data_IF_117472692586
#
_entry.id   IF_117472692586
#
_cell.length_a   1.000
_cell.length_b   1.000
_cell.length_c   1.000
_cell.angle_alpha   90.00
_cell.angle_beta   90.00
_cell.angle_gamma   90.00
#
_symmetry.space_group_name_H-M   'P 1'
#
loop_
_entity.id
_entity.type
_entity.pdbx_description
1 polymer ?
#
# COMPACT_ATOMS: atom_id res chain seq x y z
N UNK A 1 -26.58 8.91 5.73
CA UNK A 1 -27.92 9.04 4.61
C UNK A 1 -28.41 10.51 4.87
N UNK A 2 -27.25 11.34 2.92
CA UNK A 2 -27.78 12.13 3.56
C UNK A 2 -29.04 12.51 2.22
N UNK A 3 -29.95 13.82 3.20
CA UNK A 3 -30.80 14.04 2.42
C UNK A 3 -30.49 15.15 0.91
N UNK A 4 -29.40 15.47 0.79
CA UNK A 4 -29.18 16.48 -0.40
C UNK A 4 -28.68 15.21 -1.56
N UNK A 5 -28.25 14.07 -1.32
CA UNK A 5 -28.27 13.26 -2.66
C UNK A 5 -29.51 12.85 -3.45
N UNK A 6 -30.58 12.90 -2.90
CA UNK A 6 -32.00 12.67 -3.60
C UNK A 6 -31.92 13.78 -4.72
N UNK A 7 -31.72 15.29 -4.22
CA UNK A 7 -31.80 15.96 -5.04
C UNK A 7 -31.28 16.05 -6.97
N UNK A 8 -29.91 15.40 -6.53
CA UNK A 8 -28.86 15.45 -7.55
C UNK A 8 -29.43 14.25 -9.03
N UNK A 9 -29.51 13.02 -8.69
CA UNK A 9 -30.20 12.23 -9.43
C UNK A 9 -31.47 12.36 -10.37
N UNK A 10 -32.88 13.29 -9.84
CA UNK A 10 -33.42 14.07 -10.43
C UNK A 10 -33.07 15.06 -11.77
N UNK A 11 -31.48 15.49 -11.35
CA UNK A 11 -31.24 16.08 -12.57
C UNK A 11 -30.60 16.23 -13.61
N UNK A 12 -30.23 14.75 -13.63
CA UNK A 12 -29.77 13.60 -14.98
C UNK A 12 -31.07 13.08 -15.86
N UNK A 13 -31.95 13.16 -15.25
CA UNK A 13 -33.00 12.10 -15.60
C UNK A 13 -33.72 13.49 -16.21
N UNK A 14 -33.25 15.00 -16.32
CA UNK A 14 -34.13 15.97 -17.49
C UNK A 14 -35.61 16.19 -16.61
N UNK A 15 -36.32 16.87 -16.07
CA UNK A 15 -37.76 16.96 -16.07
C UNK A 15 -38.59 17.44 -16.72
N UNK A 16 -38.99 15.96 -17.70
CA UNK A 16 -39.63 16.17 -18.88
C UNK A 16 -40.94 15.96 -18.44
N UNK A 17 -42.26 16.71 -18.20
CA UNK A 17 -43.56 16.34 -17.54
C UNK A 17 -43.73 14.82 -18.52
N UNK A 18 -44.39 13.84 -17.74
CA UNK A 18 -44.49 12.24 -18.28
C UNK A 18 -46.27 12.81 -18.32
N UNK A 19 -46.37 13.25 -20.18
CA UNK A 19 -47.67 12.74 -20.57
C UNK A 19 -48.10 10.77 -20.23
N UNK A 20 -49.07 10.90 -19.81
CA UNK A 20 -49.85 9.34 -19.37
C UNK A 20 -49.14 8.38 -20.97
N UNK A 21 -48.43 7.77 -21.09
CA UNK A 21 -48.32 7.42 -22.25
C UNK A 21 -48.29 5.61 -21.84
N UNK A 22 -49.02 5.12 -22.57
CA UNK A 22 -49.68 3.62 -22.32
C UNK A 22 -48.39 2.72 -22.42
N UNK A 23 -47.21 3.12 -23.44
CA UNK A 23 -46.08 2.45 -23.41
C UNK A 23 -45.35 2.09 -21.79
N UNK A 24 -45.42 3.33 -21.07
CA UNK A 24 -45.17 3.59 -20.03
C UNK A 24 -45.32 2.39 -19.12
N UNK A 25 -46.82 2.76 -19.07
CA UNK A 25 -47.26 1.66 -17.89
C UNK A 25 -47.25 0.18 -17.89
N UNK A 26 -47.01 0.18 -19.60
CA UNK A 26 -46.53 -1.20 -19.71
C UNK A 26 -44.77 -1.87 -19.37
N UNK A 27 -44.07 -0.97 -19.79
CA UNK A 27 -42.68 -0.85 -18.74
C UNK A 27 -42.99 -1.04 -17.60
N UNK A 28 -43.94 -0.15 -17.46
CA UNK A 28 -43.56 -0.25 -15.49
C UNK A 28 -44.14 -1.99 -14.91
N UNK A 29 -45.11 -2.05 -15.02
CA UNK A 29 -45.46 -3.89 -15.35
C UNK A 29 -44.66 -4.56 -15.21
N UNK A 30 -43.85 -4.43 -16.52
CA UNK A 30 -42.94 -5.35 -16.99
C UNK A 30 -41.47 -5.47 -15.62
N UNK A 31 -40.79 -3.86 -15.46
CA UNK A 31 -39.97 -4.45 -14.38
C UNK A 31 -40.32 -5.00 -13.26
N UNK A 32 -41.79 -4.21 -12.46
CA UNK A 32 -42.26 -4.41 -11.00
C UNK A 32 -42.48 -6.57 -11.26
N UNK A 33 -43.08 -6.94 -12.28
CA UNK A 33 -43.16 -8.42 -12.38
C UNK A 33 -41.74 -8.60 -12.51
N UNK A 34 -40.47 -8.42 -13.22
CA UNK A 34 -39.35 -8.85 -12.83
C UNK A 34 -38.94 -8.70 -11.64
N UNK A 35 -38.92 -7.57 -11.62
CA UNK A 35 -38.12 -7.53 -9.48
C UNK A 35 -39.17 -8.36 -8.56
N UNK A 36 -40.67 -8.26 -8.63
CA UNK A 36 -41.13 -9.34 -8.26
C UNK A 36 -40.81 -10.59 -8.32
N UNK A 37 -40.35 -11.49 -9.08
CA UNK A 37 -39.74 -12.65 -9.83
C UNK A 37 -38.58 -12.50 -9.03
N UNK A 38 -37.63 -11.65 -9.08
CA UNK A 38 -36.42 -11.29 -8.02
C UNK A 38 -36.77 -11.27 -6.22
N UNK A 39 -37.91 -11.52 -6.16
CA UNK A 39 -38.05 -11.05 -4.76
C UNK A 39 -38.05 -9.89 -3.90
N UNK A 40 -37.77 -9.26 -4.70
CA UNK A 40 -37.58 -7.81 -4.42
C UNK A 40 -38.69 -6.38 -4.61
N UNK A 41 -39.70 -6.51 -3.50
CA UNK A 41 -40.98 -5.98 -3.44
C UNK A 41 -40.69 -4.40 -3.57
N UNK A 42 -40.43 -4.12 -4.38
CA UNK A 42 -40.16 -2.31 -4.83
C UNK A 42 -41.24 -1.95 -5.19
N UNK A 43 -42.07 -0.61 -5.03
CA UNK A 43 -43.08 -0.01 -5.89
C UNK A 43 -42.14 1.09 -5.66
N UNK A 44 -42.43 1.89 -7.40
CA UNK A 44 -42.11 3.02 -8.12
C UNK A 44 -42.41 4.39 -7.01
N UNK A 45 -41.48 5.33 -7.19
CA UNK A 45 -41.56 6.32 -6.74
C UNK A 45 -42.10 7.72 -7.53
N UNK A 46 -42.63 8.64 -6.80
CA UNK A 46 -44.02 9.71 -8.36
C UNK A 46 -42.83 10.29 -10.07
N UNK A 47 -41.87 9.77 -9.49
CA UNK A 47 -40.68 10.06 -11.04
C UNK A 47 -40.55 8.57 -11.64
N UNK A 48 -41.43 7.58 -11.44
CA UNK A 48 -41.45 5.94 -11.91
C UNK A 48 -40.14 5.24 -12.04
N UNK A 49 -39.13 5.78 -10.99
CA UNK A 49 -37.72 5.26 -10.50
C UNK A 49 -38.10 3.86 -9.58
N UNK A 50 -37.50 3.10 -9.18
CA UNK A 50 -37.16 2.24 -8.40
C UNK A 50 -35.62 2.53 -7.94
N UNK A 51 -35.80 2.63 -6.75
CA UNK A 51 -34.62 3.07 -5.79
C UNK A 51 -34.10 2.12 -4.92
N UNK A 52 -32.66 1.86 -4.79
CA UNK A 52 -32.20 0.96 -3.45
C UNK A 52 -32.52 -0.82 -3.85
N UNK A 53 -32.92 -1.27 -5.53
CA UNK A 53 -32.41 -2.34 -5.64
C UNK A 53 -31.45 -3.19 -5.00
N UNK A 54 -31.81 -3.65 -4.05
CA UNK A 54 -30.46 -4.28 -3.68
C UNK A 54 -30.60 -5.84 -3.22
N UNK A 55 -29.49 -6.43 -4.28
CA UNK A 55 -28.66 -7.68 -4.08
C UNK A 55 -27.62 -8.35 -2.84
N UNK A 56 -27.77 -8.73 -1.91
CA UNK A 56 -26.57 -9.25 -1.13
C UNK A 56 -25.90 -10.48 -2.09
N UNK A 57 -24.98 -10.87 -1.78
CA UNK A 57 -24.49 -12.50 -2.12
C UNK A 57 -22.97 -12.27 -0.93
N UNK A 58 -22.47 -13.54 -0.85
CA UNK A 58 -21.52 -14.28 -0.19
C UNK A 58 -20.17 -13.28 -0.79
N UNK A 59 -19.96 -12.49 -1.76
CA UNK A 59 -19.10 -11.68 -2.24
C UNK A 59 -18.79 -9.96 -2.24
N UNK A 60 -20.09 -9.63 -1.63
CA UNK A 60 -20.57 -8.23 -1.34
C UNK A 60 -22.06 -8.04 -1.80
N UNK A 61 -22.26 -6.47 -1.42
CA UNK A 61 -23.85 -5.61 -2.16
C UNK A 61 -23.53 -5.00 -2.64
N UNK A 62 -24.79 -4.54 -3.41
CA UNK A 62 -24.74 -4.19 -4.41
C UNK A 62 -26.01 -3.92 -4.85
N UNK A 63 -26.20 -1.94 -4.61
CA UNK A 63 -27.55 -1.36 -4.74
C UNK A 63 -27.86 -1.00 -6.48
N UNK A 64 -28.83 -0.96 -7.36
CA UNK A 64 -29.28 -0.48 -8.44
C UNK A 64 -30.20 0.42 -8.19
N UNK A 65 -30.16 1.67 -8.85
CA UNK A 65 -31.17 2.36 -8.94
C UNK A 65 -31.83 2.54 -10.37
N UNK A 66 -32.77 1.82 -10.79
CA UNK A 66 -34.01 1.80 -12.62
C UNK A 66 -35.12 2.70 -12.36
N UNK A 67 -34.77 3.71 -13.90
CA UNK A 67 -35.58 4.13 -13.79
C UNK A 67 -36.58 4.22 -15.67
N UNK A 68 -37.21 4.45 -15.82
CA UNK A 68 -37.34 4.34 -17.14
C UNK A 68 -37.84 6.02 -18.14
N UNK A 69 -36.82 6.13 -18.66
CA UNK A 69 -36.44 7.44 -19.45
C UNK A 69 -36.91 7.14 -20.99
N UNK A 70 -37.37 8.86 -20.99
CA UNK A 70 -37.67 8.57 -22.37
C UNK A 70 -36.38 9.75 -23.30
N UNK A 71 -35.85 8.72 -24.44
CA UNK A 71 -34.99 9.21 -25.17
C UNK A 71 -35.19 9.89 -26.64
N UNK A 72 -36.81 10.71 -26.23
CA UNK A 72 -37.40 11.09 -27.29
C UNK A 72 -37.48 10.67 -28.59
N UNK A 73 -36.94 10.58 -30.06
CA UNK A 73 -36.48 10.08 -31.47
C UNK A 73 -36.75 8.24 -31.02
N UNK A 74 -35.77 7.98 -30.11
CA UNK A 74 -35.44 6.36 -29.83
C UNK A 74 -36.74 5.79 -28.96
N UNK A 75 -37.36 6.49 -28.61
CA UNK A 75 -38.81 5.93 -27.04
C UNK A 75 -37.91 5.97 -26.09
N UNK A 76 -38.83 5.11 -25.27
CA UNK A 76 -38.66 5.01 -23.85
C UNK A 76 -37.30 3.74 -23.92
N UNK A 77 -36.52 3.97 -22.82
CA UNK A 77 -35.84 3.12 -22.23
C UNK A 77 -35.58 2.80 -20.93
N UNK A 78 -35.39 1.54 -20.70
CA UNK A 78 -34.98 0.68 -19.06
C UNK A 78 -33.70 1.23 -18.90
N UNK A 79 -33.14 2.25 -17.97
CA UNK A 79 -31.90 2.70 -17.53
C UNK A 79 -31.84 2.04 -16.05
N UNK A 80 -30.54 1.62 -15.74
CA UNK A 80 -30.02 0.54 -14.65
C UNK A 80 -28.66 1.18 -14.00
N UNK A 81 -28.75 1.77 -13.03
CA UNK A 81 -27.72 2.77 -12.48
C UNK A 81 -26.81 1.86 -11.42
N UNK A 82 -26.12 1.16 -11.06
CA UNK A 82 -25.35 1.06 -9.87
C UNK A 82 -24.14 1.90 -9.79
N UNK A 83 -23.82 2.31 -8.23
CA UNK A 83 -22.85 3.90 -7.96
C UNK A 83 -22.06 2.62 -7.58
N UNK A 84 -20.54 2.81 -7.77
CA UNK A 84 -19.44 2.04 -7.67
C UNK A 84 -18.64 2.69 -6.67
N UNK A 85 -17.93 3.77 -6.77
CA UNK A 85 -17.15 4.76 -5.94
C UNK A 85 -17.37 6.04 -6.13
N UNK A 86 -17.07 6.83 -5.08
CA UNK A 86 -16.66 8.72 -5.83
C UNK A 86 -15.85 9.04 -5.94
N UNK A 87 -16.17 10.09 -7.41
CA UNK A 87 -14.96 10.31 -7.90
C UNK A 87 -13.83 11.00 -7.11
N UNK A 88 -12.41 10.59 -7.47
CA UNK A 88 -11.63 10.72 -6.31
C UNK A 88 -11.36 12.55 -6.18
N UNK A 89 -10.94 13.12 -5.36
CA UNK A 89 -10.64 14.37 -5.48
C UNK A 89 -8.87 14.79 -5.75
N UNK A 90 -8.20 13.46 -5.86
CA UNK A 90 -6.90 13.68 -6.45
C UNK A 90 -6.70 13.86 -7.56
N UNK A 91 -6.31 14.96 -8.80
CA UNK A 91 -6.34 15.01 -10.05
C UNK A 91 -5.53 13.84 -10.32
N UNK A 92 -4.51 13.10 -9.88
CA UNK A 92 -3.84 12.44 -10.47
C UNK A 92 -4.71 11.09 -10.50
N UNK A 93 -5.14 11.00 -9.65
CA UNK A 93 -6.20 9.41 -9.09
C UNK A 93 -7.31 9.65 -9.96
N UNK A 94 -7.74 10.78 -10.44
CA UNK A 94 -8.89 11.40 -11.75
C UNK A 94 -8.40 10.60 -12.66
N UNK A 95 -7.00 10.81 -13.46
CA UNK A 95 -6.77 10.36 -14.32
C UNK A 95 -6.20 9.10 -14.30
N UNK A 96 -5.71 8.10 -13.36
CA UNK A 96 -5.41 6.90 -13.51
C UNK A 96 -7.00 6.27 -13.39
N UNK A 97 -7.77 6.38 -12.90
CA UNK A 97 -9.56 6.07 -12.88
C UNK A 97 -9.57 5.90 -13.92
N UNK A 98 -9.44 7.24 -14.83
CA UNK A 98 -10.38 7.53 -15.94
C UNK A 98 -9.44 6.42 -17.03
N UNK A 99 -8.73 6.53 -17.31
CA UNK A 99 -7.43 5.28 -18.32
C UNK A 99 -8.14 3.80 -17.46
N UNK A 100 -8.41 4.00 -16.90
CA UNK A 100 -8.82 2.04 -16.22
C UNK A 100 -10.20 2.37 -16.50
N UNK A 101 -11.40 3.22 -16.30
CA UNK A 101 -12.45 2.93 -16.78
C UNK A 101 -12.90 3.10 -18.23
N UNK A 102 -12.19 3.12 -18.78
CA UNK A 102 -11.69 3.31 -20.72
C UNK A 102 -11.10 2.09 -21.17
N UNK A 103 -10.23 1.48 -20.48
CA UNK A 103 -10.02 0.07 -20.59
C UNK A 103 -11.01 -1.46 -20.25
N UNK A 104 -11.93 -0.45 -18.96
CA UNK A 104 -12.50 -1.55 -18.57
C UNK A 104 -13.94 -1.62 -19.55
N UNK A 105 -14.33 -0.61 -19.81
CA UNK A 105 -15.22 -0.58 -20.91
C UNK A 105 -14.99 -1.20 -22.44
N UNK A 106 -13.39 -1.03 -22.50
CA UNK A 106 -13.19 -1.95 -24.04
C UNK A 106 -12.79 -3.46 -24.10
N UNK A 107 -12.73 -3.78 -22.97
CA UNK A 107 -12.00 -5.10 -22.70
C UNK A 107 -12.90 -6.02 -22.50
N UNK A 108 -13.96 -5.52 -20.73
CA UNK A 108 -14.64 -6.59 -19.79
C UNK A 108 -16.39 -6.81 -19.92
N UNK A 109 -16.27 -5.17 -20.35
CA UNK A 109 -17.79 -4.62 -20.36
C UNK A 109 -18.67 -4.95 -21.74
N UNK A 110 -19.77 -5.65 -22.32
CA UNK A 110 -20.41 -5.69 -23.32
C UNK A 110 -21.91 -5.27 -23.09
N UNK A 111 -22.18 -5.29 -22.19
CA UNK A 111 -23.68 -4.86 -22.28
C UNK A 111 -23.97 -3.54 -21.52
N UNK A 112 -22.83 -3.35 -20.30
CA UNK A 112 -22.81 -2.38 -19.37
C UNK A 112 -21.69 -1.43 -19.10
N UNK A 113 -21.76 0.28 -18.94
CA UNK A 113 -20.51 0.68 -19.13
C UNK A 113 -20.40 1.47 -18.30
N UNK A 114 -19.03 1.90 -17.48
CA UNK A 114 -18.53 2.38 -16.20
C UNK A 114 -18.58 3.89 -17.03
N UNK A 115 -19.50 4.45 -16.18
CA UNK A 115 -19.57 6.21 -16.22
C UNK A 115 -19.01 7.11 -15.44
N UNK A 116 -18.34 8.24 -15.66
CA UNK A 116 -18.78 9.41 -14.10
C UNK A 116 -20.15 9.73 -14.35
N UNK A 117 -20.74 10.12 -13.48
CA UNK A 117 -22.42 11.09 -13.00
C UNK A 117 -21.88 11.65 -12.24
N UNK A 118 -21.58 13.02 -12.32
CA UNK A 118 -21.48 14.17 -10.77
C UNK A 118 -20.48 13.57 -10.34
N UNK A 119 -20.22 13.35 -9.50
CA UNK A 119 -19.21 13.47 -8.87
C UNK A 119 -18.84 11.58 -8.12
N UNK A 120 -19.62 10.80 -8.95
CA UNK A 120 -20.03 9.67 -8.84
C UNK A 120 -19.06 8.71 -10.16
N UNK A 121 -18.39 7.15 -10.14
CA UNK A 121 -18.48 6.47 -10.97
C UNK A 121 -19.73 5.15 -11.02
N UNK A 122 -20.21 4.88 -11.97
CA UNK A 122 -21.28 4.26 -12.13
C UNK A 122 -21.32 2.84 -13.04
N UNK A 123 -22.23 1.97 -12.63
CA UNK A 123 -22.08 1.32 -13.80
C UNK A 123 -23.34 1.62 -14.34
N UNK A 124 -23.49 1.62 -15.55
CA UNK A 124 -25.29 1.80 -16.60
C UNK A 124 -25.01 1.16 -17.37
N UNK A 125 -26.92 0.20 -17.37
CA UNK A 125 -27.01 -0.13 -18.41
C UNK A 125 -28.51 -0.20 -18.89
N UNK A 126 -28.46 0.44 -20.13
CA UNK A 126 -29.67 1.07 -20.93
C UNK A 126 -30.11 0.24 -22.31
N UNK A 127 -31.66 0.07 -22.35
CA UNK A 127 -32.38 -0.89 -23.06
C UNK A 127 -33.08 -0.02 -23.52
N UNK A 128 -33.43 -0.60 -24.72
CA UNK A 128 -34.81 0.24 -25.46
C UNK A 128 -35.79 -0.77 -24.90
N UNK A 129 -36.82 0.03 -24.54
CA UNK A 129 -38.10 -0.70 -24.07
C UNK A 129 -38.62 -1.92 -24.76
N UNK A 130 -39.28 -1.05 -26.32
CA UNK A 130 -39.72 -1.98 -27.58
C UNK A 130 -38.83 -3.56 -27.58
N UNK A 131 -39.70 -4.58 -27.56
CA UNK A 131 -39.72 -5.69 -27.34
C UNK A 131 -38.62 -6.31 -26.48
N UNK A 132 -38.87 -5.33 -24.90
CA UNK A 132 -38.26 -6.24 -23.78
C UNK A 132 -38.88 -7.04 -23.01
N UNK A 133 -38.33 -7.98 -22.72
CA UNK A 133 -39.92 -8.79 -22.45
C UNK A 133 -39.03 -9.01 -20.48
N UNK A 134 -39.82 -9.89 -19.63
CA UNK A 134 -39.44 -9.52 -18.11
C UNK A 134 -38.58 -10.35 -17.99
N UNK A 135 -37.89 -11.43 -18.24
CA UNK A 135 -36.75 -12.50 -18.50
C UNK A 135 -35.70 -11.55 -18.42
N UNK A 136 -35.63 -10.53 -19.96
CA UNK A 136 -34.64 -10.10 -20.35
C UNK A 136 -34.52 -8.53 -19.25
N UNK A 137 -35.45 -7.59 -18.70
CA UNK A 137 -35.24 -6.83 -17.45
C UNK A 137 -34.31 -8.17 -16.06
N UNK A 138 -34.97 -9.16 -15.86
CA UNK A 138 -34.39 -9.62 -15.04
C UNK A 138 -32.73 -10.25 -15.29
N UNK A 139 -32.69 -11.00 -16.25
CA UNK A 139 -31.10 -10.57 -17.51
C UNK A 139 -30.05 -9.35 -16.87
N UNK A 140 -30.64 -8.38 -17.30
CA UNK A 140 -30.13 -7.30 -17.35
C UNK A 140 -29.55 -6.91 -15.95
N UNK A 141 -30.58 -6.91 -14.98
CA UNK A 141 -30.57 -6.39 -13.59
C UNK A 141 -29.69 -7.48 -12.62
N UNK A 142 -29.91 -8.26 -12.86
CA UNK A 142 -28.97 -9.40 -12.57
C UNK A 142 -27.18 -9.69 -12.55
N UNK A 143 -26.95 -8.85 -14.07
CA UNK A 143 -25.85 -8.50 -14.58
C UNK A 143 -25.41 -7.77 -13.82
N UNK A 144 -25.81 -6.45 -13.88
CA UNK A 144 -25.41 -5.44 -13.58
C UNK A 144 -25.25 -5.50 -12.01
N UNK A 145 -25.95 -5.78 -11.03
CA UNK A 145 -25.74 -6.50 -9.90
C UNK A 145 -24.27 -7.42 -9.75
N UNK A 146 -24.37 -8.17 -10.27
CA UNK A 146 -23.10 -9.36 -10.26
C UNK A 146 -21.64 -7.94 -11.05
N UNK A 147 -21.63 -7.37 -11.95
CA UNK A 147 -20.53 -6.49 -12.37
C UNK A 147 -20.61 -5.58 -11.40
N UNK A 148 -21.74 -5.05 -10.06
CA UNK A 148 -21.06 -4.04 -9.59
C UNK A 148 -20.63 -4.74 -8.26
N UNK A 149 -21.02 -5.58 -8.01
CA UNK A 149 -19.96 -6.79 -6.55
C UNK A 149 -18.80 -6.90 -6.80
N UNK A 150 -18.49 -7.66 -7.91
CA UNK A 150 -17.48 -7.89 -8.74
C UNK A 150 -16.28 -6.75 -9.26
N UNK A 151 -16.98 -5.73 -9.73
CA UNK A 151 -15.59 -4.42 -9.77
C UNK A 151 -15.77 -3.69 -8.46
N UNK A 152 -16.60 -3.32 -7.60
CA UNK A 152 -17.08 -2.05 -6.77
C UNK A 152 -15.39 -2.60 -5.53
N UNK A 153 -15.30 -3.61 -5.44
CA UNK A 153 -14.68 -3.59 -4.00
C UNK A 153 -13.54 -3.16 -4.55
N UNK A 154 -12.79 -3.86 -6.11
CA UNK A 154 -11.38 -3.92 -6.50
C UNK A 154 -11.65 -2.45 -6.67
N UNK A 155 -12.35 -1.48 -7.66
CA UNK A 155 -12.19 -0.01 -7.71
C UNK A 155 -12.37 0.93 -6.46
N UNK A 156 -12.90 0.40 -5.75
CA UNK A 156 -12.80 1.25 -4.51
C UNK A 156 -11.49 1.16 -3.46
N UNK A 157 -11.27 -0.32 -3.76
CA UNK A 157 -9.27 -0.65 -2.92
C UNK A 157 -8.60 -0.05 -3.71
N UNK A 158 -8.86 0.34 -5.02
CA UNK A 158 -7.85 1.09 -5.94
C UNK A 158 -7.60 2.60 -5.73
N UNK A 159 -9.12 3.34 -6.13
CA UNK A 159 -9.59 4.71 -5.96
C UNK A 159 -10.19 5.26 -4.81
N UNK A 160 -10.55 4.92 -3.99
CA UNK A 160 -11.02 5.72 -2.83
C UNK A 160 -10.17 5.84 -1.55
N UNK A 161 -9.01 6.40 -2.26
CA UNK A 161 -8.30 7.00 -1.32
C UNK A 161 -8.14 8.36 -1.06
N UNK A 162 -8.07 8.25 0.32
CA UNK A 162 -8.12 9.74 0.70
C UNK A 162 -6.64 10.27 0.77
N UNK A 163 -5.80 10.36 -0.72
CA UNK A 163 -4.53 10.93 -0.52
C UNK A 163 -4.33 12.37 -0.41
N UNK A 164 -3.33 12.90 -0.04
CA UNK A 164 -3.09 14.25 0.50
C UNK A 164 -3.08 15.25 -0.85
N UNK A 165 -3.13 16.76 -0.38
CA UNK A 165 -3.53 17.48 -1.18
C UNK A 165 -2.35 18.18 -1.57
N UNK A 166 -0.90 16.83 -1.63
CA UNK A 166 0.62 17.81 -1.52
C UNK A 166 1.16 17.67 -3.07
N UNK A 167 1.95 18.72 -3.31
CA UNK A 167 2.98 17.89 -4.76
C UNK A 167 4.11 16.68 -4.15
N UNK A 168 3.96 15.39 -4.97
CA UNK A 168 4.73 14.20 -4.29
C UNK A 168 4.99 13.85 -5.60
N UNK A 169 6.37 13.41 -5.43
CA UNK A 169 6.94 13.43 -6.69
C UNK A 169 6.76 11.60 -6.97
N UNK A 170 7.07 11.37 -8.59
CA UNK A 170 6.14 9.86 -7.93
C UNK A 170 6.90 8.72 -7.47
N UNK A 171 7.97 8.40 -6.76
CA UNK A 171 8.17 7.74 -5.85
C UNK A 171 7.54 8.00 -4.44
N UNK A 172 7.01 9.07 -3.67
CA UNK A 172 6.50 9.37 -2.96
C UNK A 172 4.93 9.07 -2.98
N UNK A 173 4.21 9.20 -4.22
CA UNK A 173 3.04 9.21 -4.51
C UNK A 173 2.96 7.59 -4.94
N UNK A 174 3.14 6.57 -5.11
CA UNK A 174 3.39 5.59 -5.07
C UNK A 174 3.41 4.55 -4.05
N UNK A 175 4.43 5.28 -3.14
CA UNK A 175 4.62 4.80 -1.70
C UNK A 175 3.56 5.36 -0.81
N UNK A 176 2.80 5.94 -1.20
CA UNK A 176 1.55 6.99 -0.30
C UNK A 176 0.39 5.73 -0.39
N UNK A 177 0.32 5.63 -1.60
CA UNK A 177 -0.71 4.75 -2.39
C UNK A 177 -0.84 3.80 -1.71
N UNK A 178 0.72 2.55 -1.61
CA UNK A 178 0.75 1.68 -1.45
C UNK A 178 0.28 1.75 0.31
N UNK A 179 1.12 2.65 0.94
CA UNK A 179 0.93 2.92 2.41
C UNK A 179 -0.74 2.49 2.87
N UNK A 180 -1.59 3.56 2.01
CA UNK A 180 -2.83 3.83 2.10
C UNK A 180 -4.08 2.43 1.74
N UNK A 181 -3.75 1.69 0.68
CA UNK A 181 -4.18 0.60 0.36
C UNK A 181 -4.37 -0.31 1.68
N UNK A 182 -3.30 -0.63 2.28
CA UNK A 182 -3.28 -1.40 3.64
C UNK A 182 -3.70 -0.64 5.09
N UNK A 183 -4.74 0.27 5.27
CA UNK A 183 -5.04 1.37 6.25
C UNK A 183 -6.70 1.51 6.39
N UNK A 184 -6.72 1.66 7.32
CA UNK A 184 -8.14 1.95 7.38
C UNK A 184 -8.41 3.33 6.75
N UNK A 185 -9.84 4.25 6.42
CA UNK A 185 -10.27 5.26 5.95
C UNK A 185 -9.55 6.72 6.54
N UNK A 186 -9.95 6.16 7.97
CA UNK A 186 -9.78 7.13 8.89
C UNK A 186 -8.04 7.28 9.69
N UNK A 187 -7.28 6.29 9.11
CA UNK A 187 -5.41 6.47 9.49
C UNK A 187 -5.18 7.06 7.83
N UNK A 188 -5.72 6.64 6.82
CA UNK A 188 -5.86 7.65 5.75
C UNK A 188 -5.43 9.12 6.06
N UNK A 189 -7.01 9.93 6.83
CA UNK A 189 -7.20 11.07 6.63
C UNK A 189 -5.85 11.26 7.54
N UNK A 190 -5.86 10.53 8.50
CA UNK A 190 -5.00 10.96 9.81
C UNK A 190 -3.33 11.41 9.12
N UNK A 191 -2.92 10.26 8.30
CA UNK A 191 -1.98 10.40 7.52
C UNK A 191 -1.68 11.85 6.76
N UNK A 192 -2.84 11.77 5.66
CA UNK A 192 -2.94 13.05 4.85
C UNK A 192 -2.71 14.27 5.54
N UNK A 193 -3.57 14.52 6.47
CA UNK A 193 -3.38 15.67 7.71
C UNK A 193 -1.79 15.37 7.79
N UNK A 194 -1.49 14.64 8.36
CA UNK A 194 0.35 14.90 8.91
C UNK A 194 0.90 15.36 7.52
N UNK A 195 0.84 14.20 6.56
CA UNK A 195 2.01 14.92 5.19
C UNK A 195 1.74 16.28 4.91
N UNK A 196 0.07 17.04 5.15
CA UNK A 196 -0.03 18.15 4.63
C UNK A 196 0.58 19.25 5.64
N UNK A 197 0.06 18.92 6.83
CA UNK A 197 1.07 20.12 7.90
C UNK A 197 2.34 19.88 8.06
N UNK A 198 2.90 18.28 7.58
CA UNK A 198 4.15 18.36 7.63
C UNK A 198 4.73 19.33 5.84
N UNK A 199 3.77 19.51 4.75
CA UNK A 199 4.55 20.36 4.17
C UNK A 199 4.46 21.67 3.94
N UNK A 200 3.36 21.95 4.72
CA UNK A 200 2.72 23.37 5.26
C UNK A 200 3.85 24.06 5.74
N UNK A 201 5.02 23.46 6.21
CA UNK A 201 6.30 23.41 7.38
C UNK A 201 7.17 23.64 6.21
N UNK A 202 7.34 23.15 5.13
CA UNK A 202 8.28 23.35 4.36
C UNK A 202 8.35 21.87 4.23
N UNK A 203 8.75 20.83 4.41
CA UNK A 203 8.39 19.25 4.73
C UNK A 203 8.19 18.81 3.47
N UNK A 204 8.91 17.97 3.32
CA UNK A 204 8.93 16.87 2.02
C UNK A 204 8.54 15.46 2.54
N UNK A 205 7.42 14.70 1.52
CA UNK A 205 7.84 13.02 1.60
C UNK A 205 8.96 12.32 0.94
N UNK A 206 8.75 11.43 0.86
CA UNK A 206 10.15 11.11 0.00
C UNK A 206 10.11 9.57 0.78
N UNK A 207 10.15 8.54 -0.61
CA UNK A 207 10.05 6.86 -0.18
C UNK A 207 11.74 6.66 -0.53
N UNK A 208 12.41 6.43 0.29
CA UNK A 208 13.78 5.71 0.07
C UNK A 208 14.09 4.21 -0.22
N UNK A 209 13.18 3.65 -0.19
CA UNK A 209 12.56 2.50 -0.16
C UNK A 209 11.20 2.06 -0.27
N UNK A 210 10.68 0.73 0.79
CA UNK A 210 9.52 0.39 0.90
C UNK A 210 8.76 1.42 2.25
N UNK A 211 9.04 2.28 2.72
CA UNK A 211 8.53 2.75 3.71
C UNK A 211 8.96 4.55 3.39
N UNK A 212 7.71 5.15 3.61
CA UNK A 212 7.40 6.82 3.31
C UNK A 212 8.15 7.36 4.58
N UNK A 213 9.06 8.39 4.28
CA UNK A 213 10.02 8.72 5.57
C UNK A 213 9.53 10.59 5.11
N UNK A 214 9.29 11.03 6.46
CA UNK A 214 9.12 12.74 6.52
C UNK A 214 10.44 13.24 6.38
N UNK A 215 10.99 14.12 5.11
CA UNK A 215 12.28 14.86 5.55
C UNK A 215 12.21 16.03 6.15
N UNK A 216 12.79 16.59 6.80
CA UNK A 216 13.01 17.71 7.37
C UNK A 216 12.87 18.78 6.68
N UNK A 217 12.55 20.41 6.41
CA UNK A 217 12.47 21.25 5.85
C UNK A 217 13.77 21.58 5.97
N UNK A 218 14.85 22.20 6.96
CA UNK A 218 15.88 22.56 7.63
C UNK A 218 17.28 21.42 7.48
N UNK A 219 16.87 20.70 7.88
CA UNK A 219 17.82 19.11 7.58
C UNK A 219 18.00 18.51 6.38
N UNK A 220 17.08 18.38 5.60
CA UNK A 220 16.48 17.28 4.44
C UNK A 220 17.30 16.13 4.68
N UNK A 221 17.35 15.52 5.67
CA UNK A 221 16.73 14.39 6.43
C UNK A 221 15.68 13.57 6.82
N UNK A 222 15.62 12.65 7.04
CA UNK A 222 14.35 11.41 7.29
C UNK A 222 14.15 11.51 9.03
N UNK A 223 12.84 12.45 9.61
CA UNK A 223 12.57 12.38 10.95
C UNK A 223 12.04 11.66 11.39
N UNK A 224 11.02 11.62 10.61
CA UNK A 224 10.25 10.16 11.03
C UNK A 224 9.97 9.11 9.90
N UNK A 225 9.27 7.95 9.83
CA UNK A 225 8.73 7.13 9.00
C UNK A 225 7.42 6.53 9.60
N UNK A 226 6.58 6.59 8.40
CA UNK A 226 4.97 6.19 7.88
C UNK A 226 5.09 4.59 7.28
N UNK A 227 4.59 3.82 8.63
CA UNK A 227 4.50 2.59 8.14
C UNK A 227 2.61 1.76 8.50
N UNK A 228 2.34 1.50 7.19
CA UNK A 228 0.90 0.87 7.34
C UNK A 228 0.65 -0.64 8.05
N UNK A 229 1.76 -1.36 7.87
CA UNK A 229 1.91 -3.03 8.70
C UNK A 229 2.60 -3.00 9.60
N UNK A 230 2.69 -2.52 10.23
CA UNK A 230 2.78 -2.73 12.32
C UNK A 230 1.62 -4.00 12.62
N UNK A 231 2.75 -4.42 13.29
CA UNK A 231 2.21 -5.63 14.58
C UNK A 231 0.87 -4.85 15.15
N UNK A 232 1.18 -3.13 15.71
CA UNK A 232 0.20 -2.93 16.17
C UNK A 232 -0.59 -1.96 15.26
N UNK A 233 -0.58 -2.22 14.35
CA UNK A 233 -1.11 -1.21 12.92
C UNK A 233 -0.59 -0.28 12.56
N UNK A 234 -1.44 0.92 11.88
CA UNK A 234 -0.77 2.13 10.81
C UNK A 234 -0.05 2.50 12.32
N UNK A 235 1.46 2.88 12.02
CA UNK A 235 2.03 4.18 12.74
C UNK A 235 2.96 5.21 12.02
N UNK A 236 2.86 6.29 12.59
CA UNK A 236 4.14 7.03 13.08
C UNK A 236 5.52 6.58 13.50
N UNK A 237 6.84 6.32 13.34
CA UNK A 237 8.20 5.94 13.78
C UNK A 237 8.76 7.01 13.89
N UNK A 238 9.62 7.09 14.91
CA UNK A 238 10.32 8.15 15.37
C UNK A 238 11.81 7.38 15.64
N UNK A 239 12.81 7.27 15.09
CA UNK A 239 14.03 6.45 15.88
C UNK A 239 15.13 7.68 16.30
N UNK A 240 15.23 7.96 17.45
CA UNK A 240 16.29 8.71 17.95
C UNK A 240 17.79 8.43 18.35
N UNK A 241 17.78 7.11 18.12
CA UNK A 241 19.07 6.15 18.23
C UNK A 241 19.55 6.02 16.65
N UNK A 242 18.99 6.33 16.06
CA UNK A 242 19.23 6.39 14.32
C UNK A 242 19.71 7.56 13.85
N UNK A 243 18.85 8.69 14.74
CA UNK A 243 19.04 10.49 14.71
C UNK A 243 20.31 10.61 15.17
N UNK A 244 20.63 10.63 16.54
CA UNK A 244 22.25 10.19 17.42
C UNK A 244 22.89 9.83 16.62
N UNK A 245 23.16 8.37 16.32
CA UNK A 245 24.26 7.57 15.40
C UNK A 245 24.62 8.62 13.93
N UNK A 246 23.70 8.89 13.43
CA UNK A 246 23.64 9.02 12.06
C UNK A 246 23.97 10.45 11.99
N UNK A 247 23.34 11.52 12.76
CA UNK A 247 23.63 13.44 12.62
C UNK A 247 23.93 13.58 13.52
N UNK A 248 24.21 13.04 14.59
CA UNK A 248 24.78 13.36 16.00
C UNK A 248 23.80 14.39 17.02
N UNK A 249 22.76 14.21 16.76
CA UNK A 249 21.73 14.94 18.02
C UNK A 249 21.68 14.03 19.28
N UNK A 250 22.16 15.42 19.75
CA UNK A 250 22.07 15.45 20.91
C UNK A 250 21.05 14.55 21.96
N UNK A 251 21.29 13.96 23.31
CA UNK A 251 20.47 13.17 24.07
C UNK A 251 19.07 14.30 25.02
N UNK A 252 19.65 15.48 24.86
CA UNK A 252 18.67 16.54 25.23
C UNK A 252 18.09 17.18 24.53
N UNK A 253 18.44 17.73 23.12
CA UNK A 253 17.58 17.37 21.58
C UNK A 253 16.50 16.01 22.02
N UNK A 254 17.02 15.25 21.55
CA UNK A 254 16.42 14.15 22.21
C UNK A 254 15.11 14.14 23.17
N UNK A 255 15.25 14.56 24.20
CA UNK A 255 14.55 14.53 25.11
C UNK A 255 13.63 15.51 25.11
N UNK A 256 13.69 16.46 24.38
CA UNK A 256 13.21 17.90 24.64
C UNK A 256 11.59 17.52 23.39
N UNK A 257 12.20 16.70 22.35
CA UNK A 257 11.13 16.03 21.79
C UNK A 257 10.54 14.82 22.39
N UNK A 258 10.74 13.73 23.32
CA UNK A 258 10.21 13.15 23.93
C UNK A 258 9.40 13.77 25.17
N UNK A 259 9.70 14.84 25.25
CA UNK A 259 8.75 16.00 26.50
C UNK A 259 7.71 16.70 25.41
N UNK A 260 8.02 17.12 24.01
CA UNK A 260 6.89 17.79 23.21
C UNK A 260 6.24 16.89 22.40
N UNK A 261 6.44 15.14 21.82
CA UNK A 261 5.55 14.92 21.29
C UNK A 261 4.29 13.94 22.26
N UNK A 262 3.13 13.77 20.97
CA UNK A 262 1.83 14.03 21.67
C UNK A 262 1.28 12.04 22.22
N UNK A 263 1.05 11.91 23.13
CA UNK A 263 0.58 10.65 23.54
C UNK A 263 -0.77 10.43 23.13
N UNK A 264 -1.01 9.33 22.69
CA UNK A 264 -2.25 9.21 22.20
C UNK A 264 -2.46 7.98 22.59
N UNK A 265 -3.49 7.11 22.69
CA UNK A 265 -4.19 5.72 23.12
C UNK A 265 -3.14 4.77 22.54
N UNK A 266 -2.06 3.78 22.79
CA UNK A 266 -1.32 2.85 22.57
C UNK A 266 0.26 3.13 22.12
N UNK A 267 0.09 4.70 22.64
CA UNK A 267 1.72 4.87 21.73
C UNK A 267 2.64 4.12 23.17
N UNK A 268 3.79 3.94 22.31
CA UNK A 268 4.45 3.52 22.82
C UNK A 268 6.21 4.19 22.92
N UNK A 269 6.61 4.29 23.78
CA UNK A 269 8.08 4.76 23.92
C UNK A 269 8.95 4.30 24.55
N UNK A 270 10.20 3.80 23.41
CA UNK A 270 11.03 2.66 23.96
C UNK A 270 12.24 3.81 24.24
N UNK A 271 13.36 3.25 24.98
CA UNK A 271 14.76 3.81 24.82
C UNK A 271 15.42 4.16 23.87
N UNK A 272 15.10 3.81 22.49
CA UNK A 272 15.36 4.15 21.12
C UNK A 272 14.46 4.91 20.12
N UNK A 273 13.35 4.57 20.79
CA UNK A 273 12.18 4.89 19.41
C UNK A 273 10.34 5.73 19.84
N UNK A 274 10.03 6.12 19.55
CA UNK A 274 8.25 6.62 19.51
C UNK A 274 7.75 6.15 18.71
N UNK A 275 6.65 5.32 18.76
CA UNK A 275 5.32 4.58 18.16
C UNK A 275 4.23 5.45 18.58
N UNK A 276 3.58 5.90 17.20
CA UNK A 276 2.28 6.69 17.39
C UNK A 276 1.58 5.71 16.27
N UNK A 277 0.70 5.09 17.47
CA UNK A 277 -0.73 4.90 16.17
C UNK A 277 -1.57 5.84 15.64
N UNK A 278 -1.32 5.97 14.74
CA UNK A 278 -1.88 7.01 13.18
C UNK A 278 -3.66 6.95 13.59
N UNK A 279 -4.41 6.43 13.84
CA UNK A 279 -5.89 6.01 14.30
C UNK A 279 -6.35 6.75 15.03
N UNK A 280 -5.01 7.15 16.46
CA UNK A 280 -5.71 7.82 18.08
C UNK A 280 -4.93 9.02 17.82
N UNK A 281 -4.49 9.46 16.62
CA UNK A 281 -3.96 11.27 16.39
C UNK A 281 -5.09 11.79 16.38
N UNK A 282 -5.51 12.53 16.77
CA UNK A 282 -6.77 13.74 16.71
C UNK A 282 -6.15 14.95 15.51
N UNK A 283 -6.97 16.01 15.34
CA UNK A 283 -6.32 16.62 14.76
C UNK A 283 -4.68 18.22 15.49
N UNK A 284 -4.96 18.36 16.75
CA UNK A 284 -4.67 19.13 17.57
C UNK A 284 -3.22 18.08 18.04
N UNK A 285 -3.11 16.58 18.06
CA UNK A 285 -2.62 15.68 17.93
C UNK A 285 -1.08 16.09 16.99
N UNK A 286 -1.82 15.90 15.65
CA UNK A 286 -1.22 16.04 14.72
C UNK A 286 -0.51 17.26 14.42
N UNK A 287 -1.24 18.46 14.92
CA UNK A 287 -0.42 19.70 14.65
C UNK A 287 1.19 19.63 15.62
N UNK A 288 0.66 18.92 17.36
CA UNK A 288 1.89 18.86 18.01
C UNK A 288 3.05 17.31 17.59
N UNK A 289 2.68 17.01 16.81
CA UNK A 289 3.44 16.01 16.43
C UNK A 289 4.43 16.62 14.83
N UNK A 290 3.98 17.35 14.71
CA UNK A 290 4.64 18.63 13.86
C UNK A 290 5.42 19.72 14.04
N UNK A 291 4.68 19.73 15.47
CA UNK A 291 6.11 20.79 15.95
C UNK A 291 7.09 20.28 16.66
N UNK A 292 6.71 18.83 17.40
CA UNK A 292 7.78 18.15 17.50
C UNK A 292 8.82 17.44 16.93
N UNK A 293 8.08 17.27 15.63
CA UNK A 293 9.46 17.05 14.75
C UNK A 293 10.30 17.83 14.37
N UNK A 294 9.82 19.42 14.01
CA UNK A 294 10.40 20.64 14.17
C UNK A 294 11.64 21.26 14.43
N UNK A 295 11.28 20.32 16.05
CA UNK A 295 12.53 20.58 17.19
C UNK A 295 13.44 19.66 16.74
N UNK A 296 13.20 18.39 16.28
CA UNK A 296 14.23 17.42 16.25
C UNK A 296 14.96 17.82 14.36
N UNK A 297 13.90 18.20 13.82
CA UNK A 297 14.63 18.74 12.66
C UNK A 297 15.70 19.75 13.09
N UNK A 298 15.16 20.79 13.65
CA UNK A 298 16.23 21.56 13.85
C UNK A 298 17.61 21.37 14.52
N UNK A 299 17.31 20.20 15.49
CA UNK A 299 18.58 19.84 16.44
C UNK A 299 19.44 18.72 15.42
N UNK A 300 19.02 18.36 14.40
CA UNK A 300 19.85 17.67 12.78
C UNK A 300 20.41 18.56 12.79
N UNK A 301 20.18 19.95 12.39
CA UNK A 301 21.08 21.12 11.17
C UNK A 301 22.03 21.76 12.57
N UNK A 302 21.60 21.76 13.35
CA UNK A 302 22.49 22.02 14.79
C UNK A 302 23.80 21.35 14.69
N UNK A 303 23.23 19.89 14.66
CA UNK A 303 24.02 18.97 15.12
C UNK A 303 25.40 18.64 14.16
N UNK A 304 26.61 18.36 14.48
CA UNK A 304 27.89 18.25 14.40
C UNK A 304 27.62 16.77 13.68
N UNK A 305 27.29 16.71 12.26
CA UNK A 305 27.57 15.39 11.72
C UNK A 305 28.96 14.39 12.28
N UNK A 306 28.54 13.65 12.61
CA UNK A 306 29.64 12.61 13.29
C UNK A 306 30.39 12.27 12.11
N UNK A 307 31.80 12.48 12.24
CA UNK A 307 32.86 12.32 10.85
C UNK A 307 32.65 10.65 11.04
N UNK A 308 31.88 9.79 10.09
CA UNK A 308 31.94 8.60 9.79
C UNK A 308 33.05 7.82 10.54
N UNK A 309 33.62 7.26 10.97
CA UNK A 309 34.78 6.50 11.33
C UNK A 309 35.80 6.00 10.10
N UNK A 310 36.95 5.96 10.05
CA UNK A 310 37.54 5.43 9.01
C UNK A 310 37.03 4.01 8.58
N UNK A 311 36.84 3.50 7.58
CA UNK A 311 36.15 2.30 7.52
C UNK A 311 37.61 0.84 7.95
N UNK A 312 37.45 0.16 8.79
CA UNK A 312 38.57 -0.53 9.19
C UNK A 312 39.52 -1.30 7.90
N UNK A 313 41.06 -1.33 8.25
CA UNK A 313 41.55 -2.12 7.40
C UNK A 313 41.42 -3.67 7.43
N UNK A 314 40.51 -4.02 6.62
CA UNK A 314 40.16 -5.64 7.27
C UNK A 314 41.36 -6.48 6.91
N UNK A 315 41.96 -6.29 6.32
CA UNK A 315 43.11 -7.08 5.55
C UNK A 315 44.39 -7.16 6.42
N UNK A 316 44.67 -5.89 7.32
CA UNK A 316 45.63 -5.83 7.95
C UNK A 316 45.07 -6.21 9.59
N UNK A 317 43.86 -6.16 9.60
CA UNK A 317 43.36 -6.98 11.03
C UNK A 317 43.11 -8.75 10.86
N UNK A 318 42.67 -8.78 10.49
CA UNK A 318 42.27 -10.14 9.78
C UNK A 318 42.40 -10.95 8.54
N UNK A 319 43.68 -10.29 8.03
CA UNK A 319 43.81 -11.01 6.32
C UNK A 319 42.75 -10.81 5.13
N UNK A 320 41.81 -10.26 5.43
CA UNK A 320 40.77 -10.69 4.33
C UNK A 320 40.48 -9.47 3.08
N UNK A 321 40.88 -9.41 2.70
CA UNK A 321 40.70 -8.86 1.60
C UNK A 321 39.90 -9.25 0.99
N UNK A 322 38.70 -7.81 0.95
CA UNK A 322 37.08 -7.98 0.25
C UNK A 322 36.84 -6.19 -0.33
N UNK A 323 35.83 -6.34 -1.38
CA UNK A 323 35.51 -5.25 -1.84
C UNK A 323 33.65 -5.17 -1.50
N UNK A 324 34.09 -4.18 -0.54
CA UNK A 324 32.90 -3.71 -0.54
C UNK A 324 32.69 -1.99 -0.17
N UNK A 325 31.59 -1.50 0.34
CA UNK A 325 31.01 -0.28 0.25
C UNK A 325 31.50 -0.65 2.22
N UNK A 326 32.05 1.04 2.63
CA UNK A 326 32.02 1.72 3.71
C UNK A 326 31.44 1.04 5.27
N UNK A 327 30.43 0.78 5.00
CA UNK A 327 29.05 0.69 6.21
C UNK A 327 29.31 -1.11 6.33
N UNK A 328 29.21 -1.92 4.76
CA UNK A 328 29.60 -3.62 4.86
C UNK A 328 31.11 -3.61 5.50
N UNK A 329 32.24 -3.14 5.47
CA UNK A 329 33.19 -3.16 5.76
C UNK A 329 33.17 -3.02 7.00
N UNK A 330 32.83 -2.19 7.80
CA UNK A 330 32.75 -1.68 9.33
C UNK A 330 31.74 -2.98 10.05
N UNK A 331 30.59 -3.46 9.23
CA UNK A 331 29.90 -4.47 9.92
C UNK A 331 30.01 -5.78 10.02
N UNK A 332 31.04 -6.19 8.92
CA UNK A 332 32.26 -7.26 8.60
C UNK A 332 33.18 -7.61 9.88
N UNK A 333 33.74 -5.95 9.80
CA UNK A 333 34.59 -5.96 11.12
C UNK A 333 34.16 -6.46 12.69
N UNK A 334 33.44 -5.59 12.80
CA UNK A 334 32.22 -6.07 14.10
C UNK A 334 31.75 -7.60 14.35
N UNK A 335 31.19 -8.53 13.07
CA UNK A 335 31.00 -9.53 13.39
C UNK A 335 31.94 -10.45 13.63
N UNK A 336 33.32 -10.46 13.07
CA UNK A 336 34.42 -11.41 13.44
C UNK A 336 34.99 -10.76 14.36
N UNK A 337 35.17 -9.85 15.04
CA UNK A 337 35.47 -9.48 16.00
C UNK A 337 34.49 -10.16 17.33
N UNK A 338 33.15 -10.04 17.21
CA UNK A 338 32.60 -10.84 17.88
C UNK A 338 32.60 -12.29 17.93
N UNK A 339 32.88 -12.81 16.80
CA UNK A 339 33.10 -13.94 17.07
C UNK A 339 34.26 -15.14 17.48
N UNK A 340 33.77 -15.80 18.02
CA UNK A 340 34.44 -16.84 18.85
C UNK A 340 35.97 -17.69 17.91
N UNK A 341 37.20 -17.27 18.34
CA UNK A 341 37.75 -17.45 17.35
C UNK A 341 38.53 -18.81 16.99
N UNK A 342 37.70 -19.94 17.54
CA UNK A 342 37.52 -21.13 16.63
C UNK A 342 36.96 -20.86 15.39
N UNK A 343 35.77 -19.82 15.08
CA UNK A 343 35.04 -20.31 14.11
C UNK A 343 35.21 -19.07 13.05
N UNK A 344 35.63 -17.82 14.19
CA UNK A 344 36.27 -16.78 12.79
C UNK A 344 37.28 -17.21 11.61
N UNK A 345 38.02 -17.93 11.40
CA UNK A 345 38.89 -18.70 10.64
C UNK A 345 37.76 -18.98 9.31
N UNK A 346 36.98 -19.65 9.90
CA UNK A 346 35.34 -20.14 8.87
C UNK A 346 35.43 -19.22 8.18
N UNK A 347 34.83 -17.96 9.15
CA UNK A 347 33.93 -17.16 8.58
C UNK A 347 34.90 -15.94 7.32
N UNK A 348 36.09 -15.91 8.18
CA UNK A 348 36.78 -15.24 7.02
C UNK A 348 37.13 -16.42 5.45
N UNK A 349 37.10 -17.41 5.56
CA UNK A 349 37.65 -18.29 4.24
C UNK A 349 36.11 -18.75 3.61
N UNK A 350 35.28 -18.26 4.03
CA UNK A 350 34.17 -18.36 3.44
C UNK A 350 33.41 -17.05 2.72
N UNK A 351 33.29 -15.73 3.06
CA UNK A 351 33.84 -14.60 2.85
C UNK A 351 34.64 -14.47 1.25
N UNK A 352 36.26 -15.13 2.08
CA UNK A 352 36.86 -14.79 0.37
C UNK A 352 36.71 -15.53 -0.56
N UNK A 353 36.56 -17.00 -0.55
CA UNK A 353 35.71 -17.90 -1.74
C UNK A 353 34.98 -17.25 -2.29
N UNK A 354 33.98 -16.51 -1.21
CA UNK A 354 32.59 -16.26 -2.25
C UNK A 354 32.39 -14.97 -3.24
N UNK A 355 33.94 -13.88 -2.35
CA UNK A 355 33.95 -12.92 -3.25
C UNK A 355 35.26 -13.52 -4.29
N UNK A 356 36.22 -14.75 -4.37
CA UNK A 356 36.99 -15.26 -5.44
C UNK A 356 36.10 -15.37 -6.48
N UNK A 357 35.18 -15.74 -6.23
CA UNK A 357 33.65 -16.45 -7.12
C UNK A 357 32.84 -15.32 -7.95
N UNK A 358 33.11 -14.26 -7.25
CA UNK A 358 32.84 -13.05 -7.91
C UNK A 358 31.36 -12.24 -7.20
N UNK A 359 31.39 -13.01 -6.14
CA UNK A 359 29.60 -12.64 -5.77
C UNK A 359 29.61 -11.85 -4.77
N UNK A 360 28.60 -10.95 -4.38
CA UNK A 360 28.95 -9.92 -3.85
C UNK A 360 28.34 -9.99 -2.01
N UNK A 361 29.53 -9.47 -1.16
CA UNK A 361 29.37 -9.93 0.29
C UNK A 361 27.95 -8.16 1.00
N UNK A 362 27.60 -8.32 1.74
CA UNK A 362 26.63 -7.54 1.85
C UNK A 362 26.50 -7.81 3.55
N UNK A 363 26.18 -6.49 4.28
CA UNK A 363 25.99 -6.34 5.39
C UNK A 363 25.28 -5.39 5.93
N UNK A 364 23.72 -5.08 6.73
CA UNK A 364 23.25 -3.84 7.29
C UNK A 364 23.65 -3.92 8.76
N UNK A 365 24.12 -4.89 9.53
CA UNK A 365 23.78 -5.14 11.13
C UNK A 365 25.45 -5.95 11.58
N UNK A 366 25.71 -5.40 12.42
CA UNK A 366 26.90 -5.57 12.97
C UNK A 366 27.44 -7.41 13.41
N UNK A 367 26.58 -7.81 13.55
CA UNK A 367 26.10 -9.20 13.84
C UNK A 367 25.91 -10.38 12.95
N UNK A 368 25.70 -9.48 11.78
CA UNK A 368 25.31 -10.56 10.27
C UNK A 368 26.03 -10.41 8.95
N UNK A 369 26.51 -11.07 8.49
CA UNK A 369 27.14 -11.02 6.98
C UNK A 369 26.37 -11.78 6.05
N UNK A 370 25.82 -11.19 5.38
CA UNK A 370 24.52 -12.49 3.95
C UNK A 370 25.73 -11.96 2.54
N UNK A 371 25.85 -13.38 2.14
CA UNK A 371 26.89 -13.48 0.71
C UNK A 371 25.98 -13.93 -0.04
N UNK A 372 25.53 -13.02 -1.05
CA UNK A 372 24.52 -12.84 -1.62
C UNK A 372 24.28 -13.34 -3.08
N UNK A 373 23.35 -14.15 -3.76
CA UNK A 373 23.59 -14.98 -4.87
C UNK A 373 22.44 -13.65 -5.66
N UNK A 374 23.14 -13.20 -6.88
CA UNK A 374 22.19 -12.60 -7.86
C UNK A 374 21.33 -13.22 -8.88
N UNK A 375 20.31 -13.99 -9.04
CA UNK A 375 19.54 -14.92 -10.13
C UNK A 375 19.26 -14.31 -11.17
N UNK A 376 18.64 -14.55 -12.67
CA UNK A 376 17.83 -14.00 -13.69
C UNK A 376 16.65 -14.39 -12.85
N UNK A 377 15.54 -13.76 -12.82
CA UNK A 377 14.25 -13.53 -12.19
C UNK A 377 13.45 -13.83 -13.06
N UNK A 378 12.36 -15.33 -13.00
CA UNK A 378 11.01 -15.29 -13.25
C UNK A 378 10.93 -14.23 -14.79
N UNK A 379 11.18 -12.95 -14.79
CA UNK A 379 10.36 -12.50 -16.07
C UNK A 379 11.90 -11.97 -16.75
N UNK A 380 11.85 -11.31 -18.14
CA UNK A 380 13.02 -11.59 -18.67
C UNK A 380 13.41 -10.20 -18.33
N UNK A 381 14.74 -9.77 -18.13
CA UNK A 381 15.41 -8.52 -17.75
C UNK A 381 15.71 -8.80 -16.59
N UNK A 382 14.73 -8.66 -15.54
CA UNK A 382 15.07 -9.15 -13.95
C UNK A 382 16.00 -9.93 -13.35
N UNK A 383 16.28 -9.54 -12.23
CA UNK A 383 17.58 -10.22 -11.69
C UNK A 383 17.09 -9.97 -10.43
N UNK A 384 17.02 -11.25 -9.44
CA UNK A 384 16.63 -11.09 -7.95
C UNK A 384 17.95 -11.77 -7.19
N UNK A 385 18.80 -11.00 -6.23
CA UNK A 385 19.57 -11.18 -5.05
C UNK A 385 18.73 -11.57 -3.87
N UNK A 386 19.30 -12.81 -3.67
CA UNK A 386 19.35 -13.53 -2.45
C UNK A 386 20.54 -13.14 -1.57
N UNK A 387 20.04 -13.37 0.37
CA UNK A 387 20.62 -14.09 1.14
C UNK A 387 21.44 -15.87 1.08
N UNK A 388 22.15 -15.70 -0.29
CA UNK A 388 22.49 -17.76 -0.37
C UNK A 388 22.97 -18.18 1.42
N UNK A 389 23.56 -17.04 2.07
CA UNK A 389 24.31 -17.75 3.23
C UNK A 389 24.19 -16.58 3.91
N UNK A 390 23.76 -17.01 5.12
CA UNK A 390 24.06 -15.62 6.28
C UNK A 390 25.17 -16.47 7.25
N UNK A 391 26.28 -15.22 7.69
CA UNK A 391 27.51 -15.68 8.77
C UNK A 391 26.68 -15.02 9.90
N UNK A 392 26.24 -15.32 10.86
CA UNK A 392 25.97 -15.43 12.60
C UNK A 392 27.09 -15.30 13.49
N UNK A 393 27.10 -14.04 14.05
CA UNK A 393 27.90 -14.06 15.09
C UNK A 393 27.19 -14.51 16.50
N UNK A 394 27.59 -14.50 17.54
CA UNK A 394 26.70 -15.36 18.76
C UNK A 394 25.36 -14.07 18.88
N UNK A 395 24.61 -14.41 19.52
CA UNK A 395 23.55 -13.65 19.59
C UNK A 395 23.26 -13.57 21.09
N UNK A 396 23.65 -13.86 22.66
CA UNK A 396 23.61 -14.38 23.77
C UNK A 396 22.65 -15.42 24.35
N UNK A 397 22.09 -15.59 23.44
CA UNK A 397 21.29 -17.03 23.29
C UNK A 397 21.85 -18.35 22.63
N UNK A 398 22.28 -17.88 20.92
CA UNK A 398 22.96 -18.69 20.48
C UNK A 398 24.15 -19.00 19.93
N UNK A 399 25.20 -20.00 19.67
CA UNK A 399 26.61 -19.83 19.52
C UNK A 399 26.77 -19.37 17.96
N UNK A 400 27.59 -18.99 17.41
CA UNK A 400 28.04 -18.42 15.35
C UNK A 400 28.02 -19.63 15.09
N UNK A 401 27.02 -19.37 14.09
CA UNK A 401 26.57 -20.21 12.99
C UNK A 401 26.00 -19.86 11.44
N UNK A 402 26.27 -20.90 10.74
CA UNK A 402 25.86 -20.72 9.65
C UNK A 402 24.58 -20.84 8.94
N UNK A 403 23.88 -19.87 7.95
CA UNK A 403 22.42 -20.06 8.03
C UNK A 403 22.43 -20.39 6.61
N UNK A 404 21.88 -21.12 5.68
CA UNK A 404 22.00 -21.66 4.40
C UNK A 404 20.70 -21.57 4.09
N UNK A 405 20.10 -19.91 3.32
CA UNK A 405 18.81 -20.62 2.81
C UNK A 405 18.65 -20.04 1.24
N UNK A 406 18.04 -21.43 1.31
CA UNK A 406 18.04 -21.68 -0.06
C UNK A 406 16.03 -21.46 -0.92
N UNK A 407 15.93 -19.99 -0.71
CA UNK A 407 14.30 -19.31 -1.44
C UNK A 407 14.58 -19.47 -3.05
N UNK A 408 14.75 -20.76 -3.17
CA UNK A 408 15.15 -21.30 -4.88
C UNK A 408 13.76 -20.85 -5.57
N UNK A 409 13.55 -19.63 -6.66
CA UNK A 409 12.79 -20.09 -7.86
C UNK A 409 12.82 -21.33 -7.95
N UNK A 410 11.07 -21.57 -8.43
CA UNK A 410 10.27 -23.02 -8.56
C UNK A 410 11.07 -23.45 -9.54
N UNK A 411 11.95 -22.66 -10.56
CA UNK A 411 12.90 -23.41 -11.91
C UNK A 411 14.08 -23.78 -11.49
N UNK A 412 14.41 -23.79 -10.32
CA UNK A 412 15.83 -24.57 -9.04
C UNK A 412 15.32 -25.19 -8.69
N UNK A 413 14.08 -25.27 -7.93
CA UNK A 413 13.69 -26.54 -6.66
C UNK A 413 13.68 -27.78 -7.49
N UNK A 414 13.39 -27.55 -8.63
CA UNK A 414 13.42 -29.41 -8.94
C UNK A 414 14.65 -29.57 -9.70
N UNK A 415 15.68 -28.85 -9.57
CA UNK A 415 16.99 -28.97 -10.22
C UNK A 415 17.34 -30.22 -9.72
N UNK A 416 18.93 -31.42 -10.60
CA UNK A 416 19.27 -32.04 -9.76
C UNK A 416 20.40 -31.71 -8.51
N UNK A 417 20.90 -30.76 -9.14
CA UNK A 417 22.34 -30.02 -9.16
C UNK A 417 21.65 -29.53 -7.29
N UNK A 418 20.38 -28.94 -7.38
CA UNK A 418 20.02 -28.14 -6.02
C UNK A 418 20.02 -29.35 -4.83
N UNK A 419 19.01 -30.40 -5.34
CA UNK A 419 19.28 -31.81 -4.05
C UNK A 419 19.92 -32.10 -3.74
N UNK A 420 21.02 -32.31 -5.12
CA UNK A 420 22.34 -32.70 -4.51
C UNK A 420 23.18 -32.10 -3.41
N UNK A 421 23.02 -30.63 -3.46
CA UNK A 421 23.76 -29.76 -2.39
C UNK A 421 22.85 -29.67 -1.18
N UNK A 422 21.20 -30.13 -1.09
CA UNK A 422 21.00 -30.20 0.15
C UNK A 422 21.56 -31.60 0.75
N UNK A 423 20.98 -32.42 -0.34
CA UNK A 423 21.92 -34.21 0.43
C UNK A 423 23.70 -33.79 1.28
N UNK A 424 24.39 -32.89 0.29
CA UNK A 424 25.43 -32.36 0.73
C UNK A 424 25.90 -31.76 1.95
N UNK A 425 24.49 -30.50 2.57
CA UNK A 425 24.88 -30.01 3.21
C UNK A 425 24.28 -31.20 4.35
N UNK A 426 23.23 -31.80 4.67
CA UNK A 426 22.89 -32.37 5.38
C UNK A 426 24.15 -33.50 6.15
N UNK A 427 25.15 -33.72 4.71
CA UNK A 427 26.01 -34.82 5.72
C UNK A 427 27.06 -33.66 7.15
N UNK A 428 26.98 -32.91 6.86
CA UNK A 428 28.02 -31.93 7.78
C UNK A 428 27.44 -31.84 9.06
N UNK A 429 28.50 -31.77 10.39
CA UNK A 429 27.63 -32.17 12.02
C UNK A 429 27.51 -31.09 12.53
N UNK A 430 26.21 -30.78 12.78
CA UNK A 430 25.86 -29.93 13.26
C UNK A 430 24.38 -29.40 12.50
N UNK A 431 24.67 -29.57 11.24
CA UNK A 431 23.46 -29.37 10.02
C UNK A 431 22.09 -29.83 11.10
N UNK A 432 21.31 -28.44 10.86
CA UNK A 432 19.57 -28.67 11.12
C UNK A 432 19.03 -27.83 10.33
N UNK A 433 17.83 -28.93 9.35
CA UNK A 433 16.91 -27.97 8.52
C UNK A 433 15.81 -27.81 9.40
N UNK A 434 15.54 -26.73 9.05
CA UNK A 434 14.28 -26.37 9.82
C UNK A 434 12.86 -25.87 8.91
#
# INVERSE_FOLDING_TARGET
MDPDRDSHYTSLLGGVPLASDPDRHWAQALIEEALLRMGVPVAPDEAWDWRNVSATSSYGEAAVDVAIVDRGTDGLALLAIAPILEWPENERLQGELGETLLRLNYEFLTASHLAIALDSVVLIDIRPIEGLTTEAVQEALVAILRTAIDLGPRLRADFALALPQIPLDERAYFAVRDLYRGVSPEAQVSYSALLEDWHARGGLASAPGKTLGLLGPASGAVVAVLIGHASAGPIVTVSWDSLERTYGVRTEDADAFRAAVPRPEGFELTTSSAHLPVQALTASMIAALVDALALLDDAMTRAVKPTPPTPPDLHARWGLAITAGKATLRNVDATLETCPDAVRPTFIRLIERWQAAGLAVYTNNPHLVYLRLTVPGERPGLTTTYAAVTLRAPDGKRGARVDVACPWPRSIKDDPEAGRLVETLATLPGFSST
#
